data_IF_790158589102
#
_entry.id   IF_790158589102
#
_cell.length_a   1.000
_cell.length_b   1.000
_cell.length_c   1.000
_cell.angle_alpha   90.00
_cell.angle_beta   90.00
_cell.angle_gamma   90.00
#
_symmetry.space_group_name_H-M   'P 1'
#
loop_
_entity.id
_entity.type
_entity.pdbx_description
1 polymer ?
#
# COMPACT_ATOMS: atom_id res chain seq x y z
N UNK A 1 -70.52 -5.29 -12.28
CA UNK A 1 -68.97 -5.73 -12.49
C UNK A 1 -69.55 -7.14 -12.05
N UNK A 2 -68.82 -8.04 -12.81
CA UNK A 2 -69.55 -9.66 -12.33
C UNK A 2 -68.92 -10.03 -11.23
N UNK A 3 -69.54 -11.21 -10.24
CA UNK A 3 -69.04 -11.39 -8.66
C UNK A 3 -67.97 -11.70 -8.63
N UNK A 4 -67.40 -12.62 -10.12
CA UNK A 4 -65.93 -13.43 -10.59
C UNK A 4 -64.95 -12.32 -10.59
N UNK A 5 -65.10 -10.86 -11.12
CA UNK A 5 -64.17 -10.09 -11.40
C UNK A 5 -63.93 -9.56 -9.96
N UNK A 6 -64.66 -9.39 -8.78
CA UNK A 6 -64.69 -8.82 -8.00
C UNK A 6 -63.93 -9.80 -6.59
N UNK A 7 -63.96 -11.19 -6.65
CA UNK A 7 -63.55 -11.88 -6.18
C UNK A 7 -61.38 -11.85 -6.72
N UNK A 8 -61.53 -12.20 -7.81
CA UNK A 8 -60.09 -11.94 -8.64
C UNK A 8 -59.22 -10.82 -8.12
N UNK A 9 -60.06 -9.64 -7.75
CA UNK A 9 -59.94 -8.27 -7.56
C UNK A 9 -59.19 -8.45 -6.14
N UNK A 10 -59.73 -9.18 -5.36
CA UNK A 10 -59.25 -9.63 -3.68
C UNK A 10 -58.09 -10.28 -3.86
N UNK A 11 -58.60 -11.04 -4.41
CA UNK A 11 -57.32 -12.21 -4.32
C UNK A 11 -55.78 -11.48 -4.47
N UNK A 12 -56.08 -11.04 -5.76
CA UNK A 12 -54.61 -10.55 -5.90
C UNK A 12 -54.32 -8.78 -5.39
N UNK A 13 -55.07 -8.29 -4.69
CA UNK A 13 -55.02 -7.25 -3.54
C UNK A 13 -54.66 -8.17 -2.44
N UNK A 14 -54.76 -9.12 -2.17
CA UNK A 14 -54.16 -10.08 -0.97
C UNK A 14 -53.06 -10.53 -0.85
N UNK A 15 -52.55 -11.11 -2.29
CA UNK A 15 -51.10 -11.35 -2.62
C UNK A 15 -50.33 -10.88 -3.08
N UNK A 16 -50.65 -9.01 -3.44
CA UNK A 16 -50.27 -8.40 -3.31
C UNK A 16 -49.25 -7.26 -1.50
N UNK A 17 -50.71 -7.40 -0.95
CA UNK A 17 -49.89 -7.06 0.14
C UNK A 17 -49.24 -8.25 1.06
N UNK A 18 -49.81 -9.57 0.55
CA UNK A 18 -49.19 -10.74 1.25
C UNK A 18 -47.46 -10.42 1.37
N UNK A 19 -47.07 -10.43 -0.11
CA UNK A 19 -45.33 -9.95 -1.12
C UNK A 19 -45.26 -8.64 -0.33
N UNK A 20 -45.61 -7.66 -0.36
CA UNK A 20 -45.42 -6.15 0.49
C UNK A 20 -44.94 -6.86 1.67
N UNK A 21 -45.97 -7.69 2.50
CA UNK A 21 -45.29 -7.84 3.95
C UNK A 21 -44.39 -8.63 4.22
N UNK A 22 -43.95 -10.03 3.35
CA UNK A 22 -43.31 -10.58 3.15
C UNK A 22 -41.62 -9.84 2.81
N UNK A 23 -41.62 -8.89 2.18
CA UNK A 23 -40.30 -7.87 1.13
C UNK A 23 -40.17 -7.26 2.42
N UNK A 24 -41.00 -7.21 3.36
CA UNK A 24 -40.53 -5.76 4.81
C UNK A 24 -39.88 -6.32 5.95
N UNK A 25 -40.50 -7.97 6.19
CA UNK A 25 -40.01 -8.74 6.96
C UNK A 25 -38.31 -9.34 6.47
N UNK A 26 -38.07 -9.40 5.88
CA UNK A 26 -37.05 -9.61 4.87
C UNK A 26 -35.54 -8.46 4.42
N UNK A 27 -36.12 -6.99 5.13
CA UNK A 27 -35.87 -6.08 4.91
C UNK A 27 -35.06 -5.67 5.97
N UNK A 28 -36.04 -6.37 7.61
CA UNK A 28 -35.61 -5.89 8.90
C UNK A 28 -34.45 -6.86 9.41
N UNK A 29 -34.23 -8.02 8.64
CA UNK A 29 -33.42 -8.92 8.64
C UNK A 29 -31.56 -8.77 7.70
N UNK A 30 -31.62 -7.79 7.03
CA UNK A 30 -31.03 -6.75 6.62
C UNK A 30 -30.43 -5.77 7.41
N UNK A 31 -30.80 -6.16 8.65
CA UNK A 31 -29.52 -4.89 10.55
C UNK A 31 -28.68 -6.28 10.73
N UNK A 32 -28.42 -7.53 10.18
CA UNK A 32 -27.62 -7.77 10.86
C UNK A 32 -26.42 -8.65 9.99
N UNK A 33 -26.56 -7.59 8.55
CA UNK A 33 -25.31 -7.43 7.87
C UNK A 33 -24.17 -6.55 8.23
N UNK A 34 -24.29 -6.15 9.70
CA UNK A 34 -23.66 -5.07 10.61
C UNK A 34 -22.47 -5.86 11.07
N UNK A 35 -23.22 -7.42 11.38
CA UNK A 35 -22.43 -8.48 12.33
C UNK A 35 -21.68 -9.52 11.45
N UNK A 36 -21.90 -9.23 10.21
CA UNK A 36 -20.84 -9.85 9.08
C UNK A 36 -19.83 -9.04 8.39
N UNK A 37 -19.80 -8.01 8.96
CA UNK A 37 -18.44 -6.95 8.54
C UNK A 37 -17.65 -7.13 9.75
N UNK A 38 -17.60 -8.27 10.81
CA UNK A 38 -16.67 -8.31 11.61
C UNK A 38 -15.84 -9.81 11.28
N UNK A 39 -16.39 -10.36 10.65
CA UNK A 39 -15.70 -11.84 9.98
C UNK A 39 -15.15 -11.39 8.31
N UNK A 40 -14.60 -10.38 8.40
CA UNK A 40 -13.62 -10.04 7.31
C UNK A 40 -11.87 -11.15 7.45
N UNK A 41 -12.10 -12.28 6.89
CA UNK A 41 -11.19 -13.17 6.54
C UNK A 41 -10.08 -12.49 5.82
N UNK A 42 -9.30 -11.59 6.92
CA UNK A 42 -8.03 -11.41 6.04
C UNK A 42 -7.42 -12.56 5.52
N UNK A 43 -7.02 -11.93 4.24
CA UNK A 43 -5.92 -13.25 3.95
C UNK A 43 -4.76 -13.32 4.54
N UNK A 44 -3.91 -14.46 4.76
CA UNK A 44 -2.88 -14.40 5.42
C UNK A 44 -1.69 -15.06 4.36
N UNK A 45 -0.45 -14.47 4.37
CA UNK A 45 0.11 -15.34 3.28
C UNK A 45 2.10 -15.21 3.75
N UNK A 46 2.24 -16.15 3.52
CA UNK A 46 3.56 -16.75 3.68
C UNK A 46 4.55 -16.76 2.35
N UNK A 47 5.47 -16.22 2.50
CA UNK A 47 6.61 -15.51 1.57
C UNK A 47 5.80 -15.22 0.06
N UNK A 48 5.18 -13.97 0.65
CA UNK A 48 5.06 -13.15 -0.63
C UNK A 48 5.85 -12.64 -1.65
N UNK A 49 5.50 -12.39 -2.77
CA UNK A 49 6.13 -11.85 -3.80
C UNK A 49 4.62 -10.73 -4.91
N UNK A 50 5.10 -9.94 -4.75
CA UNK A 50 3.62 -9.04 -5.48
C UNK A 50 4.85 -8.07 -6.61
N UNK A 51 4.35 -8.20 -7.77
CA UNK A 51 5.19 -7.03 -8.74
C UNK A 51 4.43 -5.69 -9.27
N UNK A 52 4.28 -5.03 -9.18
CA UNK A 52 4.01 -3.66 -9.39
C UNK A 52 4.34 -3.33 -11.19
N UNK A 53 3.71 -3.11 -12.07
CA UNK A 53 4.05 -2.68 -13.44
C UNK A 53 3.44 -1.46 -13.94
N UNK A 54 3.60 -0.48 -15.01
CA UNK A 54 3.06 0.35 -15.23
C UNK A 54 2.17 0.57 -16.25
N UNK A 55 1.70 1.29 -16.96
CA UNK A 55 0.54 1.49 -18.15
C UNK A 55 0.83 0.73 -19.22
N UNK A 56 2.13 0.66 -19.37
CA UNK A 56 2.79 -0.48 -20.67
C UNK A 56 3.07 -1.84 -20.23
N UNK A 57 2.67 -2.21 -18.66
CA UNK A 57 3.21 -3.43 -18.79
C UNK A 57 4.63 -3.71 -17.97
N UNK A 58 5.94 -2.78 -18.37
CA UNK A 58 6.92 -2.80 -17.61
C UNK A 58 7.22 -3.31 -16.05
N UNK A 59 8.00 -3.56 -15.37
CA UNK A 59 7.80 -3.97 -14.16
C UNK A 59 8.79 -2.58 -13.51
N UNK A 60 8.24 -1.78 -12.01
CA UNK A 60 8.43 -0.86 -11.69
C UNK A 60 8.89 -0.82 -10.38
N UNK A 61 8.27 -1.98 -9.66
CA UNK A 61 8.96 -2.53 -8.64
C UNK A 61 8.51 -4.25 -8.22
N UNK A 62 9.47 -4.62 -7.21
CA UNK A 62 8.93 -6.02 -6.23
C UNK A 62 9.25 -5.85 -5.03
N UNK A 63 8.14 -6.34 -4.63
CA UNK A 63 8.01 -6.59 -3.12
C UNK A 63 8.12 -7.99 -2.88
N UNK A 64 9.21 -8.26 -1.96
CA UNK A 64 9.38 -10.15 -1.36
C UNK A 64 9.32 -9.69 0.11
N UNK A 65 7.80 -10.02 0.53
CA UNK A 65 7.72 -10.00 2.05
C UNK A 65 7.87 -11.40 2.98
N UNK A 66 8.66 -12.25 4.25
CA UNK A 66 8.38 -13.04 4.79
C UNK A 66 6.85 -12.85 5.39
N UNK A 67 6.08 -12.20 5.29
CA UNK A 67 4.38 -12.25 5.47
C UNK A 67 3.62 -10.98 5.15
N UNK A 68 2.63 -11.92 4.43
CA UNK A 68 1.41 -10.48 3.83
C UNK A 68 0.43 -10.30 4.35
N UNK A 69 -0.47 -9.88 5.28
CA UNK A 69 -1.41 -9.85 5.62
C UNK A 69 -2.99 -8.61 5.17
N UNK A 70 -3.89 -9.21 5.16
CA UNK A 70 -4.91 -7.82 4.62
C UNK A 70 -5.56 -7.60 6.19
N UNK A 71 -5.56 -6.78 6.51
CA UNK A 71 -6.06 -6.26 7.61
C UNK A 71 -7.34 -5.46 7.24
N UNK A 72 -7.79 -4.84 5.94
CA UNK A 72 -8.89 -4.18 5.55
C UNK A 72 -9.24 -4.15 3.85
N UNK A 73 -10.10 -4.48 3.23
CA UNK A 73 -10.38 -4.34 2.09
C UNK A 73 -9.76 -3.77 1.04
N UNK A 74 -8.88 -2.45 1.22
CA UNK A 74 -8.25 -1.76 0.86
C UNK A 74 -6.87 -1.59 1.49
N UNK A 75 -6.43 -2.54 2.35
CA UNK A 75 -4.88 -2.44 3.07
C UNK A 75 -3.99 -3.58 3.47
N UNK A 76 -2.93 -3.78 2.71
CA UNK A 76 -2.26 -5.04 3.04
C UNK A 76 -0.98 -4.61 3.98
N UNK A 77 -0.59 -5.14 4.65
CA UNK A 77 0.28 -5.27 5.74
C UNK A 77 1.29 -5.83 5.61
N UNK A 78 2.78 -5.83 5.26
CA UNK A 78 3.85 -6.75 4.96
C UNK A 78 4.95 -6.67 6.15
N UNK A 79 5.92 -7.62 6.53
CA UNK A 79 6.51 -7.95 7.72
C UNK A 79 8.02 -8.58 6.87
N UNK A 80 8.91 -8.07 7.36
CA UNK A 80 10.44 -8.10 7.19
C UNK A 80 10.14 -7.84 5.76
N UNK A 81 10.31 -6.99 5.06
CA UNK A 81 10.20 -6.48 3.56
C UNK A 81 11.52 -6.31 2.76
N UNK A 82 11.99 -6.61 1.28
CA UNK A 82 12.55 -5.94 0.68
C UNK A 82 12.12 -5.99 -0.52
N UNK A 83 12.15 -4.62 -1.03
CA UNK A 83 11.72 -3.59 -2.17
C UNK A 83 12.98 -4.15 -3.11
N UNK A 84 12.02 -4.25 -4.58
CA UNK A 84 13.55 -3.76 -5.49
C UNK A 84 13.04 -2.81 -6.36
N UNK A 85 12.94 -2.16 -6.48
CA UNK A 85 12.61 -0.97 -7.36
C UNK A 85 13.77 -1.09 -8.74
N UNK A 86 13.37 -0.92 -10.15
CA UNK A 86 14.21 -1.24 -10.77
C UNK A 86 13.25 -0.68 -12.22
N UNK A 87 13.75 0.80 -12.23
CA UNK A 87 12.98 1.43 -13.80
C UNK A 87 14.39 1.08 -14.68
N UNK A 88 13.86 2.03 -15.97
CA UNK A 88 15.42 2.25 -16.77
C UNK A 88 15.98 2.83 -15.85
N UNK A 89 16.48 3.11 -14.46
CA UNK A 89 17.12 4.04 -14.02
C UNK A 89 18.75 3.15 -13.68
N UNK A 90 19.66 4.28 -14.20
CA UNK A 90 20.91 3.99 -14.34
C UNK A 90 21.63 2.93 -13.10
N UNK A 91 20.66 3.62 -11.19
CA UNK A 91 20.98 3.16 -10.52
C UNK A 91 19.51 2.14 -9.93
N UNK A 92 20.20 0.63 -9.62
CA UNK A 92 18.79 -0.25 -9.06
C UNK A 92 18.72 -0.04 -7.61
N UNK A 93 17.66 0.00 -7.25
CA UNK A 93 17.55 0.63 -5.40
C UNK A 93 17.21 -0.98 -4.96
N UNK A 94 17.48 -1.28 -3.47
CA UNK A 94 17.18 -1.93 -2.64
C UNK A 94 16.85 -1.69 -1.29
N UNK A 95 15.45 -1.65 -1.42
CA UNK A 95 15.02 -1.25 -0.14
C UNK A 95 13.99 -2.28 1.16
N UNK A 96 15.12 -2.18 2.12
CA UNK A 96 14.73 -3.29 3.14
C UNK A 96 13.88 -2.57 4.72
N UNK A 97 12.80 -2.85 5.25
CA UNK A 97 12.12 -2.55 6.08
C UNK A 97 11.78 -3.32 6.93
N UNK A 98 11.16 -3.33 8.13
CA UNK A 98 10.49 -4.17 9.23
C UNK A 98 9.27 -4.34 8.90
N UNK A 99 8.45 -3.76 8.36
CA UNK A 99 6.90 -3.54 7.98
C UNK A 99 6.72 -2.58 6.64
N UNK A 100 5.68 -3.04 5.69
CA UNK A 100 5.45 -1.47 4.60
C UNK A 100 3.94 -2.11 4.54
N UNK A 101 3.44 -0.76 4.34
CA UNK A 101 1.83 -0.84 3.78
C UNK A 101 1.55 -0.38 2.81
N UNK A 102 0.67 -1.19 1.79
CA UNK A 102 0.40 -0.74 0.37
C UNK A 102 -1.15 -1.05 0.75
N UNK A 103 -1.59 0.34 0.26
CA UNK A 103 -3.60 0.43 0.02
C UNK A 103 -4.14 0.48 -0.87
N UNK A 104 -4.90 0.15 -1.61
CA UNK A 104 -5.43 -0.11 -3.08
C UNK A 104 -6.11 1.62 -3.30
N UNK A 105 -5.69 1.48 -4.15
CA UNK A 105 -6.02 3.41 -4.58
C UNK A 105 -5.30 4.08 -4.27
N UNK A 106 -3.99 3.97 -3.54
CA UNK A 106 -2.96 4.74 -3.03
C UNK A 106 -1.79 4.01 -3.54
N UNK A 107 -0.97 4.19 -4.67
CA UNK A 107 0.41 3.68 -4.91
C UNK A 107 1.52 4.16 -4.22
N UNK A 108 1.74 4.93 -3.15
CA UNK A 108 2.18 4.71 -2.07
C UNK A 108 2.41 4.00 -1.59
N UNK A 109 3.96 3.72 -1.37
CA UNK A 109 4.64 2.24 -0.39
C UNK A 109 4.89 3.29 0.88
N UNK A 110 3.74 2.80 1.96
CA UNK A 110 4.88 2.95 3.74
C UNK A 110 5.71 1.84 4.15
N UNK A 111 6.88 2.94 4.49
CA UNK A 111 7.89 1.87 5.35
C UNK A 111 8.22 1.96 6.24
N UNK A 112 8.68 1.22 7.35
CA UNK A 112 8.15 1.55 8.79
C UNK A 112 9.25 0.31 9.43
N UNK A 113 10.37 0.73 10.31
CA UNK A 113 11.22 0.03 11.49
C UNK A 113 12.72 -0.54 10.51
N UNK A 114 13.46 0.17 10.39
CA UNK A 114 14.74 0.43 10.42
C UNK A 114 14.98 -0.22 8.52
N UNK A 115 14.54 1.10 7.78
CA UNK A 115 14.55 0.81 6.72
C UNK A 115 15.90 1.24 6.01
N UNK A 116 15.82 0.42 5.34
CA UNK A 116 17.85 0.77 4.35
C UNK A 116 17.56 0.71 3.30
N UNK A 117 17.81 1.62 2.69
CA UNK A 117 18.03 1.86 1.33
C UNK A 117 19.24 1.62 0.56
N UNK A 118 19.55 0.54 -0.58
CA UNK A 118 20.72 0.80 -0.63
C UNK A 118 20.50 1.19 -2.57
N UNK A 119 21.43 1.94 -3.24
CA UNK A 119 21.55 2.17 -4.22
C UNK A 119 23.05 1.70 -5.01
N UNK A 120 22.81 0.59 -5.78
CA UNK A 120 24.56 0.09 -6.38
C UNK A 120 24.33 1.22 -7.98
N UNK A 121 25.56 2.16 -7.69
CA UNK A 121 25.79 2.75 -9.01
C UNK A 121 26.86 2.00 -9.49
N UNK A 122 27.10 1.38 -10.89
CA UNK A 122 28.29 0.52 -11.30
C UNK A 122 29.61 0.97 -11.14
N UNK A 123 30.09 1.86 -10.07
CA UNK A 123 31.58 2.60 -9.69
C UNK A 123 31.46 2.41 -8.08
N UNK A 124 32.56 2.96 -7.26
CA UNK A 124 33.19 2.48 -6.07
C UNK A 124 31.99 3.09 -5.24
N UNK A 125 31.22 3.70 -5.12
CA UNK A 125 30.25 4.60 -4.14
C UNK A 125 28.61 4.10 -4.37
N UNK A 126 28.65 3.17 -3.11
CA UNK A 126 27.71 2.22 -2.70
C UNK A 126 26.80 3.77 -2.11
N UNK A 127 25.40 3.87 -2.07
CA UNK A 127 24.49 5.21 -1.63
C UNK A 127 23.85 4.07 -0.41
N UNK A 128 24.17 4.40 0.98
CA UNK A 128 23.13 3.63 1.69
C UNK A 128 22.20 4.99 2.70
N UNK A 129 21.36 4.80 2.56
CA UNK A 129 19.92 5.95 3.28
C UNK A 129 19.46 5.01 4.58
N UNK A 130 19.49 5.05 5.32
CA UNK A 130 18.93 4.65 6.69
C UNK A 130 18.01 5.95 7.24
N UNK A 131 16.79 5.61 7.68
CA UNK A 131 15.68 6.25 8.34
C UNK A 131 14.61 5.07 9.06
N UNK A 132 13.70 5.77 10.03
CA UNK A 132 12.60 4.90 10.79
C UNK A 132 11.41 4.31 10.06
N UNK A 133 11.35 5.74 9.40
CA UNK A 133 10.19 5.66 8.31
C UNK A 133 10.57 6.61 6.66
N UNK A 134 9.98 5.96 5.54
CA UNK A 134 10.10 6.23 4.27
C UNK A 134 8.97 6.05 3.89
N UNK A 135 7.79 7.23 3.31
CA UNK A 135 7.21 7.14 1.72
C UNK A 135 7.56 6.79 0.17
N UNK A 136 7.57 5.49 -0.19
CA UNK A 136 7.70 5.06 -1.73
C UNK A 136 6.73 5.41 -2.30
N UNK A 137 6.74 6.34 -3.59
CA UNK A 137 5.46 6.44 -4.78
C UNK A 137 6.44 5.98 -5.87
N UNK A 138 6.02 4.69 -6.37
CA UNK A 138 6.80 4.36 -7.83
C UNK A 138 6.30 4.86 -8.59
N UNK A 139 5.19 5.63 -8.87
CA UNK A 139 4.30 6.07 -10.14
C UNK A 139 5.22 7.42 -9.83
N UNK A 140 5.19 8.25 -9.31
CA UNK A 140 5.82 9.63 -9.19
C UNK A 140 7.41 9.31 -9.10
N UNK A 141 8.48 8.15 -9.19
CA UNK A 141 9.88 8.14 -8.56
C UNK A 141 10.14 8.76 -7.61
N UNK A 142 9.38 9.30 -6.30
CA UNK A 142 9.84 9.97 -5.10
C UNK A 142 9.70 9.38 -3.69
N UNK A 143 11.26 8.96 -3.24
CA UNK A 143 10.95 8.53 -1.88
C UNK A 143 10.76 9.96 -1.11
N UNK A 144 10.21 9.89 0.57
CA UNK A 144 10.21 11.19 1.04
C UNK A 144 10.30 10.63 2.85
N UNK A 145 10.79 11.41 3.79
CA UNK A 145 10.58 10.97 4.92
C UNK A 145 10.16 12.55 5.62
N UNK A 146 10.14 13.18 6.78
CA UNK A 146 10.31 13.99 7.49
C UNK A 146 11.13 13.38 9.25
N UNK A 147 11.59 12.14 9.38
CA UNK A 147 12.04 11.93 10.05
C UNK A 147 13.59 11.83 9.84
N UNK A 148 14.52 11.57 10.99
CA UNK A 148 16.15 11.33 11.26
C UNK A 148 16.45 10.45 9.94
N UNK A 149 17.27 11.05 8.93
CA UNK A 149 17.94 10.60 7.69
C UNK A 149 19.68 10.42 8.39
N UNK A 150 20.23 9.32 7.74
CA UNK A 150 21.49 9.07 7.48
C UNK A 150 21.92 8.63 6.19
N UNK A 151 22.79 8.95 5.14
CA UNK A 151 23.15 8.88 3.78
C UNK A 151 24.60 8.73 3.99
N UNK A 152 25.28 7.43 3.68
CA UNK A 152 26.34 7.14 3.59
C UNK A 152 26.54 7.35 1.99
N UNK A 153 27.57 7.61 1.58
CA UNK A 153 28.81 7.65 0.15
C UNK A 153 29.78 7.51 0.48
N UNK A 154 29.97 6.04 0.13
CA UNK A 154 31.49 5.82 0.20
C UNK A 154 32.11 6.32 1.42
N UNK A 155 33.11 7.13 1.54
CA UNK A 155 33.24 6.91 3.15
C UNK A 155 32.96 8.21 3.44
N UNK A 156 32.06 9.11 2.97
CA UNK A 156 31.33 10.30 2.98
C UNK A 156 29.91 9.63 3.94
N UNK A 157 29.79 10.59 5.15
CA UNK A 157 28.27 10.24 5.89
C UNK A 157 27.75 11.65 6.11
N UNK A 158 26.48 11.85 5.73
CA UNK A 158 25.24 12.93 5.88
C UNK A 158 24.32 12.55 6.97
N UNK A 159 23.86 13.01 7.62
CA UNK A 159 22.83 13.37 8.93
C UNK A 159 21.69 14.27 8.26
N UNK A 160 20.41 14.51 8.29
CA UNK A 160 19.38 15.53 8.16
C UNK A 160 18.48 14.88 9.19
N UNK A 161 17.40 16.13 9.15
CA UNK A 161 15.83 15.74 9.10
C UNK A 161 14.96 15.87 7.94
N UNK A 162 14.24 15.39 7.94
CA UNK A 162 13.66 14.71 6.32
C UNK A 162 13.95 15.28 5.05
N UNK A 163 13.94 14.12 4.16
CA UNK A 163 14.14 13.90 2.92
C UNK A 163 13.45 13.96 1.97
N UNK A 164 13.69 14.58 0.37
CA UNK A 164 12.98 14.08 -0.21
C UNK A 164 14.00 13.56 -1.49
N UNK A 165 13.75 12.50 -1.82
CA UNK A 165 14.61 11.88 -3.27
C UNK A 165 13.70 11.89 -4.43
N UNK A 166 14.22 12.06 -5.85
CA UNK A 166 13.45 11.76 -6.75
C UNK A 166 14.69 10.85 -7.75
N UNK A 167 14.00 9.42 -7.76
CA UNK A 167 14.54 8.63 -8.16
C UNK A 167 15.16 9.04 -9.90
N UNK A 168 14.43 9.44 -10.42
CA UNK A 168 14.50 9.71 -11.86
C UNK A 168 15.86 10.71 -12.05
N UNK A 169 15.52 11.80 -10.87
CA UNK A 169 16.76 12.64 -11.63
C UNK A 169 18.20 12.21 -10.73
N UNK A 170 18.43 11.14 -10.30
CA UNK A 170 19.47 11.31 -9.03
C UNK A 170 19.42 12.03 -8.05
N UNK A 171 18.57 12.32 -7.45
CA UNK A 171 18.69 13.96 -6.90
C UNK A 171 18.30 13.64 -5.20
N UNK A 172 18.98 13.75 -4.60
CA UNK A 172 18.16 14.14 -2.82
C UNK A 172 18.52 15.42 -2.46
N UNK A 173 17.26 16.11 -2.00
CA UNK A 173 17.19 17.23 -1.37
C UNK A 173 16.87 16.52 0.33
N UNK A 174 18.10 17.70 0.87
CA UNK A 174 17.94 17.54 2.65
C UNK A 174 16.96 18.42 3.02
N UNK A 175 16.12 18.49 4.10
CA UNK A 175 15.55 19.49 4.64
C UNK A 175 16.04 20.42 5.64
N UNK A 176 16.45 19.70 6.80
CA UNK A 176 16.99 20.47 7.58
C UNK A 176 18.21 19.62 8.50
N UNK A 177 18.68 20.48 9.34
CA UNK A 177 19.74 19.71 10.47
C UNK A 177 20.75 19.28 9.75
N UNK A 178 20.90 19.68 8.55
CA UNK A 178 22.22 18.83 8.17
C UNK A 178 23.30 19.21 8.40
N UNK A 179 23.94 18.00 8.74
CA UNK A 179 25.27 17.41 9.14
C UNK A 179 26.11 16.81 8.53
N UNK A 180 27.56 16.70 7.65
CA UNK A 180 28.43 16.01 7.28
C UNK A 180 29.48 15.61 7.69
N UNK A 181 30.16 14.14 8.18
CA UNK A 181 31.47 14.00 8.48
C UNK A 181 32.10 13.18 6.90
N UNK A 182 32.96 13.32 6.64
CA UNK A 182 34.14 12.47 6.02
C UNK A 182 35.24 11.96 6.41
N UNK A 183 34.71 10.81 6.61
CA UNK A 183 36.30 9.98 7.26
C UNK A 183 37.34 10.30 6.29
N UNK A 184 39.01 9.97 6.92
CA UNK A 184 39.90 10.44 6.50
C UNK A 184 40.32 8.92 5.68
#
# INVERSE_FOLDING_TARGET
MSPRTITLIVVLTAAALGSWYLARINRADDTDDRLYDTAYRGYYLKSARILGTDEDGSLLYEIEALHAEQMAKDRIEFTDVRIRYSPDTEIPWIVHADEATLSEGNPRITLRGHVRAVGTSGGDLDTEIRTQYLEFDPERFVAETEGRVQIRIGARSLTATGMLASLNDNKVELKSNVRGKIAP
#
